data_IF_312044959985
#
_entry.id   IF_312044959985
#
_cell.length_a   1.000
_cell.length_b   1.000
_cell.length_c   1.000
_cell.angle_alpha   90.00
_cell.angle_beta   90.00
_cell.angle_gamma   90.00
#
_symmetry.space_group_name_H-M   'P 1'
#
loop_
_entity.id
_entity.type
_entity.pdbx_description
1 polymer ?
#
# COMPACT_ATOMS: atom_id res chain seq x y z
N UNK A 1 -25.30 -26.94 -1.38
CA UNK A 1 -25.75 -27.68 -2.01
C UNK A 1 -25.60 -27.19 -3.48
N UNK A 2 -24.97 -27.79 -3.79
CA UNK A 2 -24.97 -27.48 -5.42
C UNK A 2 -26.15 -27.01 -6.35
N UNK A 3 -26.59 -26.15 -6.88
CA UNK A 3 -27.81 -25.94 -7.21
C UNK A 3 -27.13 -26.40 -9.15
N UNK A 4 -26.36 -26.10 -9.53
CA UNK A 4 -25.70 -26.78 -10.57
C UNK A 4 -24.42 -27.65 -10.74
N UNK A 5 -24.13 -28.84 -11.45
CA UNK A 5 -23.62 -30.10 -12.04
C UNK A 5 -22.33 -29.35 -13.13
N UNK A 6 -21.21 -30.57 -12.97
CA UNK A 6 -20.22 -30.17 -14.03
C UNK A 6 -20.00 -28.60 -13.96
N UNK A 7 -19.40 -28.09 -15.19
CA UNK A 7 -18.77 -26.92 -15.89
C UNK A 7 -18.88 -25.82 -15.37
N UNK A 8 -20.41 -25.61 -15.09
CA UNK A 8 -21.31 -24.47 -14.64
C UNK A 8 -20.73 -23.99 -12.96
N UNK A 9 -21.02 -25.04 -12.07
CA UNK A 9 -20.45 -24.83 -10.70
C UNK A 9 -19.03 -24.38 -10.18
N UNK A 10 -18.51 -25.22 -11.43
CA UNK A 10 -16.69 -24.94 -11.33
C UNK A 10 -16.28 -23.42 -11.45
N UNK A 11 -17.02 -22.87 -12.25
CA UNK A 11 -16.69 -21.69 -13.00
C UNK A 11 -17.49 -20.28 -11.73
N UNK A 12 -18.89 -20.86 -11.10
CA UNK A 12 -19.45 -19.90 -10.25
C UNK A 12 -18.34 -19.95 -8.73
N UNK A 13 -17.60 -21.53 -8.26
CA UNK A 13 -17.09 -21.48 -7.27
C UNK A 13 -16.15 -20.72 -7.40
N UNK A 14 -15.13 -20.45 -8.89
CA UNK A 14 -13.74 -20.17 -9.32
C UNK A 14 -13.89 -18.40 -8.97
N UNK A 15 -14.94 -18.07 -9.64
CA UNK A 15 -15.05 -16.20 -9.58
C UNK A 15 -15.83 -16.17 -8.18
N UNK A 16 -16.52 -16.71 -7.99
CA UNK A 16 -17.03 -16.39 -5.97
C UNK A 16 -16.22 -16.33 -5.04
N UNK A 17 -14.45 -16.82 -5.35
CA UNK A 17 -13.63 -16.85 -4.25
C UNK A 17 -12.79 -15.81 -4.64
N UNK A 18 -13.07 -14.90 -5.89
CA UNK A 18 -12.12 -13.57 -6.40
C UNK A 18 -12.87 -12.26 -4.90
N UNK A 19 -12.35 -11.45 -4.52
CA UNK A 19 -12.58 -10.16 -3.87
C UNK A 19 -13.58 -9.54 -4.38
N UNK A 20 -14.25 -9.32 -4.11
CA UNK A 20 -15.80 -8.38 -4.89
C UNK A 20 -16.18 -8.69 -5.55
N UNK A 21 -16.60 -10.23 -5.60
CA UNK A 21 -17.22 -11.22 -6.67
C UNK A 21 -18.34 -12.23 -5.37
N UNK A 22 -19.54 -11.93 -5.28
CA UNK A 22 -20.10 -12.65 -4.50
C UNK A 22 -20.82 -13.93 -5.17
N UNK A 23 -21.52 -14.84 -4.79
CA UNK A 23 -22.18 -16.23 -4.99
C UNK A 23 -23.07 -15.45 -6.31
N UNK A 24 -23.96 -14.42 -6.10
CA UNK A 24 -24.83 -14.59 -7.26
C UNK A 24 -24.16 -13.63 -8.45
N UNK A 25 -22.68 -12.74 -7.92
CA UNK A 25 -21.95 -11.74 -9.01
C UNK A 25 -21.15 -13.09 -9.84
N UNK A 26 -20.82 -13.89 -9.47
CA UNK A 26 -20.36 -15.27 -10.19
C UNK A 26 -21.08 -16.04 -11.11
N UNK A 27 -22.64 -16.18 -10.44
CA UNK A 27 -23.67 -16.72 -11.25
C UNK A 27 -23.84 -16.21 -12.53
N UNK A 28 -24.17 -14.81 -12.48
CA UNK A 28 -24.12 -14.03 -13.83
C UNK A 28 -22.96 -13.85 -14.44
N UNK A 29 -21.57 -13.83 -13.89
CA UNK A 29 -20.71 -13.79 -15.01
C UNK A 29 -20.86 -15.60 -15.62
N UNK A 30 -20.74 -16.88 -14.75
CA UNK A 30 -21.51 -17.93 -15.55
C UNK A 30 -22.11 -18.03 -16.69
N UNK A 31 -23.51 -17.58 -16.57
CA UNK A 31 -24.24 -17.12 -17.52
C UNK A 31 -24.00 -16.29 -18.65
N UNK A 32 -23.55 -15.12 -18.42
CA UNK A 32 -23.31 -14.21 -19.65
C UNK A 32 -22.23 -15.19 -20.53
N UNK A 33 -20.62 -15.90 -19.82
CA UNK A 33 -20.26 -16.66 -20.74
C UNK A 33 -20.61 -17.69 -21.63
N UNK A 34 -21.61 -18.77 -20.72
CA UNK A 34 -22.34 -19.34 -21.85
C UNK A 34 -22.97 -18.80 -23.08
N UNK A 35 -23.45 -17.45 -23.00
CA UNK A 35 -24.04 -16.93 -24.25
C UNK A 35 -23.18 -15.94 -24.92
N UNK A 36 -21.75 -16.08 -24.46
CA UNK A 36 -21.09 -15.62 -25.31
C UNK A 36 -20.22 -16.14 -26.13
N UNK A 37 -19.62 -15.46 -27.46
CA UNK A 37 -19.08 -16.51 -28.43
C UNK A 37 -17.90 -17.40 -27.84
N UNK A 38 -17.16 -18.22 -28.40
CA UNK A 38 -16.25 -18.86 -28.15
C UNK A 38 -14.88 -18.47 -28.36
N UNK A 39 -14.61 -17.53 -29.16
CA UNK A 39 -13.81 -16.84 -29.65
C UNK A 39 -13.10 -15.26 -28.05
N UNK A 40 -14.59 -14.89 -27.75
CA UNK A 40 -14.29 -13.83 -26.28
C UNK A 40 -14.11 -14.71 -25.50
N UNK A 41 -14.97 -15.70 -25.29
CA UNK A 41 -14.29 -17.13 -23.96
C UNK A 41 -12.64 -17.69 -23.92
N UNK A 42 -12.32 -18.07 -25.34
CA UNK A 42 -11.02 -18.41 -24.97
C UNK A 42 -9.95 -16.79 -24.30
N UNK A 43 -10.03 -15.92 -25.47
CA UNK A 43 -9.45 -14.54 -25.45
C UNK A 43 -9.66 -14.80 -23.58
N UNK A 44 -10.73 -14.54 -23.07
CA UNK A 44 -10.54 -14.02 -21.91
C UNK A 44 -9.42 -14.64 -20.97
N UNK A 45 -10.14 -16.91 -21.22
CA UNK A 45 -9.40 -17.53 -20.39
C UNK A 45 -7.77 -17.67 -20.57
N UNK A 46 -7.38 -17.27 -22.05
CA UNK A 46 -6.21 -17.12 -22.36
C UNK A 46 -5.96 -15.80 -21.79
N UNK A 47 -6.45 -14.69 -21.47
CA UNK A 47 -5.60 -13.23 -20.04
C UNK A 47 -6.11 -13.22 -19.44
N UNK A 48 -5.91 -14.56 -18.50
CA UNK A 48 -5.88 -14.87 -16.73
C UNK A 48 -4.32 -15.65 -17.16
N UNK A 49 -4.65 -16.68 -17.62
CA UNK A 49 -3.40 -17.58 -17.83
C UNK A 49 -2.27 -16.31 -18.33
N UNK A 50 -2.04 -15.90 -18.66
CA UNK A 50 -0.91 -15.02 -20.21
C UNK A 50 -0.59 -14.28 -18.35
N UNK A 51 -2.17 -13.49 -17.79
CA UNK A 51 -1.59 -12.54 -16.68
C UNK A 51 -0.54 -13.55 -15.35
N UNK A 52 -1.25 -14.76 -15.20
CA UNK A 52 0.06 -15.52 -14.13
C UNK A 52 1.16 -16.12 -14.73
N UNK A 53 1.31 -16.10 -15.83
CA UNK A 53 2.77 -16.49 -16.47
C UNK A 53 3.53 -15.67 -16.98
N UNK A 54 3.43 -14.24 -17.38
CA UNK A 54 3.97 -12.96 -17.96
C UNK A 54 4.52 -12.26 -17.50
N UNK A 55 3.61 -12.37 -16.00
CA UNK A 55 4.00 -10.80 -15.61
C UNK A 55 4.70 -11.48 -14.03
N UNK A 56 6.09 -10.56 -13.88
CA UNK A 56 7.30 -10.52 -13.20
C UNK A 56 6.97 -9.25 -12.10
N UNK A 57 8.02 -9.36 -11.67
CA UNK A 57 8.17 -8.16 -10.87
C UNK A 57 10.00 -7.29 -11.28
N UNK A 58 9.48 -6.19 -11.64
CA UNK A 58 11.02 -5.09 -12.01
C UNK A 58 12.03 -5.89 -11.32
N UNK A 59 13.11 -6.07 -11.87
CA UNK A 59 14.61 -6.73 -10.75
C UNK A 59 15.12 -5.32 -10.18
N UNK A 60 15.00 -3.96 -10.51
CA UNK A 60 15.65 -2.85 -9.83
C UNK A 60 14.36 -1.81 -9.07
N UNK A 61 12.97 -2.30 -9.46
CA UNK A 61 11.78 -1.64 -8.55
C UNK A 61 11.12 -2.24 -7.65
N UNK A 62 10.76 -3.36 -8.50
CA UNK A 62 9.97 -4.45 -7.58
C UNK A 62 8.23 -4.46 -8.09
N UNK A 63 8.14 -3.29 -9.40
CA UNK A 63 6.64 -2.98 -9.53
C UNK A 63 6.75 -4.15 -10.96
N UNK A 64 5.27 -4.73 -10.75
CA UNK A 64 4.94 -5.59 -11.56
C UNK A 64 5.26 -5.30 -13.17
N UNK A 65 5.89 -6.13 -14.13
CA UNK A 65 6.43 -5.66 -15.53
C UNK A 65 6.34 -7.15 -16.36
N UNK A 66 6.00 -7.15 -17.77
CA UNK A 66 6.12 -8.27 -18.08
C UNK A 66 7.91 -8.58 -18.92
N UNK A 67 8.48 -7.71 -18.80
CA UNK A 67 10.03 -7.91 -19.12
C UNK A 67 10.62 -7.70 -17.56
N UNK A 68 11.91 -7.96 -17.70
CA UNK A 68 12.90 -8.15 -15.96
C UNK A 68 13.28 -6.11 -15.93
N UNK A 69 12.85 -5.34 -16.87
CA UNK A 69 12.77 -4.29 -16.15
C UNK A 69 11.40 -3.59 -16.91
N UNK A 70 10.78 -2.71 -15.89
CA UNK A 70 9.74 -1.86 -16.17
C UNK A 70 10.02 -0.47 -17.27
N UNK A 71 8.81 -0.56 -17.72
CA UNK A 71 9.08 1.00 -18.76
C UNK A 71 9.32 1.74 -17.76
N UNK A 72 9.25 2.16 -16.58
CA UNK A 72 9.20 3.59 -15.76
C UNK A 72 10.66 3.52 -15.44
N UNK A 73 11.22 2.47 -14.86
CA UNK A 73 12.92 2.12 -14.61
C UNK A 73 13.67 2.14 -16.00
N UNK A 74 13.08 2.12 -17.21
CA UNK A 74 13.86 2.04 -18.85
C UNK A 74 14.04 3.75 -18.73
N UNK A 75 12.69 4.31 -18.74
CA UNK A 75 13.00 5.72 -19.33
C UNK A 75 14.59 6.66 -18.86
N UNK A 76 15.16 6.94 -19.73
CA UNK A 76 15.76 8.00 -19.51
C UNK A 76 15.60 9.16 -19.28
N UNK A 77 14.53 9.98 -19.35
CA UNK A 77 13.73 11.19 -19.08
C UNK A 77 13.23 11.61 -17.73
N UNK A 78 13.52 10.02 -16.85
CA UNK A 78 12.97 10.10 -15.38
C UNK A 78 14.51 10.41 -14.74
N UNK A 79 14.32 11.49 -13.63
CA UNK A 79 15.31 11.73 -12.76
C UNK A 79 15.30 10.85 -11.52
N UNK A 80 16.44 9.82 -11.58
CA UNK A 80 17.39 9.27 -11.19
C UNK A 80 17.54 9.85 -9.48
N UNK A 81 17.59 10.75 -9.27
CA UNK A 81 18.08 11.26 -7.49
C UNK A 81 17.23 11.23 -6.85
N UNK A 82 15.40 11.35 -7.55
CA UNK A 82 14.42 11.00 -6.44
C UNK A 82 14.02 9.94 -6.85
N UNK A 83 13.57 9.30 -5.63
CA UNK A 83 13.07 8.15 -5.09
C UNK A 83 11.56 8.15 -4.71
N UNK A 84 11.14 7.65 -5.27
CA UNK A 84 9.56 7.04 -4.77
C UNK A 84 9.03 6.19 -4.12
N UNK A 85 9.19 5.43 -2.78
CA UNK A 85 8.91 4.14 -1.86
C UNK A 85 7.27 4.46 -1.73
N UNK A 86 7.00 2.89 -1.96
CA UNK A 86 5.30 2.52 -2.27
C UNK A 86 5.21 1.24 -1.17
N UNK A 87 4.26 0.76 -1.24
CA UNK A 87 3.37 -0.50 -0.84
C UNK A 87 3.25 -1.26 -1.50
N UNK A 88 2.07 -1.43 -2.76
CA UNK A 88 2.08 -1.82 -3.87
C UNK A 88 2.84 -1.32 -4.78
N UNK A 89 2.35 -2.47 -6.08
CA UNK A 89 2.40 -1.35 -7.46
C UNK A 89 1.35 -0.77 -7.80
N UNK A 90 0.12 -1.32 -7.12
CA UNK A 90 -0.83 -0.69 -7.50
C UNK A 90 -0.99 1.23 -7.15
N UNK A 91 -0.33 1.74 -5.90
CA UNK A 91 0.03 3.01 -5.61
C UNK A 91 1.40 3.67 -6.95
N UNK A 92 1.61 2.32 -7.27
CA UNK A 92 2.56 3.24 -8.42
C UNK A 92 2.03 4.19 -9.42
N UNK A 93 1.22 3.08 -9.59
CA UNK A 93 -0.29 3.47 -10.88
C UNK A 93 -1.34 4.74 -10.39
N UNK A 94 -1.16 4.63 -9.06
CA UNK A 94 -2.40 6.02 -8.65
C UNK A 94 -1.15 7.20 -8.67
N UNK A 95 0.09 7.95 -8.42
CA UNK A 95 0.75 8.59 -8.52
C UNK A 95 1.54 8.67 -9.62
N UNK A 96 1.51 8.07 -10.71
CA UNK A 96 1.77 8.07 -12.00
C UNK A 96 0.52 8.71 -12.78
N UNK A 97 -0.67 8.36 -12.69
CA UNK A 97 -2.10 9.21 -12.85
C UNK A 97 -1.93 10.85 -12.81
N UNK A 98 -1.30 11.03 -12.05
CA UNK A 98 -1.16 12.39 -11.72
C UNK A 98 0.25 12.91 -12.82
N UNK A 99 0.93 12.36 -13.72
CA UNK A 99 2.13 13.10 -14.34
C UNK A 99 2.55 14.04 -13.97
N UNK A 100 2.69 13.96 -12.53
CA UNK A 100 3.33 15.28 -11.36
C UNK A 100 5.00 14.95 -11.06
N UNK A 101 4.40 13.55 -11.00
CA UNK A 101 5.78 12.81 -10.64
C UNK A 101 6.66 12.56 -11.39
N UNK A 102 8.43 12.54 -11.15
CA UNK A 102 8.57 12.32 -12.88
C UNK A 102 10.62 11.81 -12.44
N UNK A 103 10.59 11.14 -10.69
CA UNK A 103 10.85 10.35 -10.18
C UNK A 103 11.24 9.09 -10.53
N UNK A 104 11.67 7.97 -9.33
CA UNK A 104 12.15 6.80 -9.98
C UNK A 104 10.92 5.89 -8.70
N UNK A 105 10.30 4.81 -8.42
CA UNK A 105 9.59 3.99 -7.68
C UNK A 105 10.92 3.02 -7.12
N UNK A 106 10.48 2.50 -5.77
CA UNK A 106 10.88 1.31 -4.83
C UNK A 106 9.67 0.49 -4.90
N UNK A 107 8.68 -0.25 -4.60
CA UNK A 107 7.81 -0.94 -4.16
C UNK A 107 8.35 -1.85 -3.30
N UNK A 108 7.71 -1.95 -1.95
CA UNK A 108 8.40 -2.91 -0.67
C UNK A 108 7.72 -4.22 -1.05
N UNK A 109 6.40 -4.05 -1.65
CA UNK A 109 5.80 -5.69 -1.76
C UNK A 109 4.97 -5.76 -0.59
N UNK A 110 4.33 -4.42 0.35
CA UNK A 110 3.69 -4.60 1.86
C UNK A 110 3.92 -3.73 2.55
N UNK A 111 3.79 -4.34 4.16
CA UNK A 111 4.35 -2.92 5.23
C UNK A 111 4.36 -3.49 6.66
N UNK A 112 5.28 -3.31 7.36
CA UNK A 112 5.57 -4.46 8.22
C UNK A 112 4.34 -4.51 9.14
N UNK A 113 3.73 -5.49 9.42
CA UNK A 113 2.62 -6.11 10.10
C UNK A 113 2.91 -7.20 10.87
N UNK A 114 3.09 -7.24 12.58
CA UNK A 114 3.11 -7.67 13.34
C UNK A 114 2.19 -9.18 13.65
N UNK A 115 0.82 -9.02 13.59
CA UNK A 115 -0.07 -9.56 12.87
C UNK A 115 -0.32 -10.52 12.50
N UNK A 116 0.07 -10.23 11.10
CA UNK A 116 0.47 -11.52 10.17
C UNK A 116 1.54 -11.63 9.96
N UNK A 117 2.39 -11.63 11.07
CA UNK A 117 3.98 -12.28 10.85
C UNK A 117 5.01 -11.81 9.77
N UNK A 118 4.41 -10.40 9.04
CA UNK A 118 5.65 -9.57 7.97
C UNK A 118 5.96 -8.60 8.85
N UNK A 119 7.54 -9.50 8.55
CA UNK A 119 9.03 -8.70 9.17
C UNK A 119 9.63 -7.76 8.19
N UNK A 120 10.55 -7.15 8.62
CA UNK A 120 11.37 -6.25 7.60
C UNK A 120 11.61 -6.56 6.50
N UNK A 121 12.48 -8.05 6.87
CA UNK A 121 13.21 -9.04 5.95
C UNK A 121 12.11 -9.57 4.80
N UNK A 122 10.90 -9.56 5.44
CA UNK A 122 10.25 -9.97 4.29
C UNK A 122 9.58 -9.25 3.32
N UNK A 123 10.12 -7.85 3.21
CA UNK A 123 9.76 -6.80 2.33
C UNK A 123 11.13 -6.61 1.72
N UNK A 124 10.61 -5.79 0.46
CA UNK A 124 12.22 -5.37 -0.55
C UNK A 124 12.68 -4.36 -0.09
N UNK A 125 13.17 -4.29 1.15
CA UNK A 125 14.14 -3.11 1.82
C UNK A 125 15.44 -3.72 1.54
N UNK A 126 16.25 -4.56 1.98
CA UNK A 126 17.78 -4.86 1.86
C UNK A 126 17.55 -4.59 0.05
N UNK A 127 16.64 -4.70 -0.73
CA UNK A 127 16.98 -4.21 -2.46
C UNK A 127 16.32 -2.69 -2.15
N UNK A 128 15.93 -1.55 -1.51
CA UNK A 128 16.23 -0.20 -1.32
C UNK A 128 17.76 -0.12 -0.70
N UNK A 129 18.11 -0.43 0.11
CA UNK A 129 19.37 0.04 0.38
C UNK A 129 20.57 -0.53 -0.52
N UNK A 130 20.12 -1.28 -1.24
CA UNK A 130 21.17 -1.55 -2.35
C UNK A 130 21.32 -0.36 -3.88
N UNK A 131 20.15 -0.28 -4.05
CA UNK A 131 20.02 0.83 -5.09
C UNK A 131 19.98 2.39 -4.78
N UNK A 132 20.51 3.03 -3.28
CA UNK A 132 20.50 3.91 -2.57
C UNK A 132 22.36 4.14 -2.66
N UNK A 133 23.09 3.00 -2.85
CA UNK A 133 24.45 3.16 -3.71
C UNK A 133 25.61 3.46 -2.51
N UNK A 134 26.55 3.86 -2.54
CA UNK A 134 27.35 3.75 -1.15
C UNK A 134 27.34 4.63 -0.40
N UNK A 135 26.23 5.15 -0.49
CA UNK A 135 25.61 5.63 0.97
C UNK A 135 24.88 4.64 1.75
N UNK A 136 24.33 3.53 1.32
CA UNK A 136 24.02 2.50 2.12
C UNK A 136 24.82 1.47 2.02
N UNK A 137 26.37 1.68 1.96
CA UNK A 137 27.19 0.71 2.29
C UNK A 137 27.69 0.07 3.48
N UNK A 138 27.14 0.54 4.55
CA UNK A 138 26.88 0.08 5.87
C UNK A 138 25.99 -0.94 5.68
N UNK A 139 26.59 -2.48 6.06
CA UNK A 139 25.79 -3.66 6.36
C UNK A 139 24.63 -3.40 6.87
N UNK A 140 23.62 -4.52 6.98
CA UNK A 140 22.34 -4.32 7.28
C UNK A 140 22.43 -4.38 9.04
N UNK A 141 23.68 -5.29 8.88
CA UNK A 141 23.65 -5.83 10.66
C UNK A 141 24.71 -4.70 11.30
N UNK A 142 25.18 -4.12 10.34
CA UNK A 142 26.06 -2.96 11.31
C UNK A 142 24.85 -1.58 11.40
N UNK A 143 23.91 -1.49 10.85
CA UNK A 143 23.31 -0.78 10.83
C UNK A 143 21.56 -0.77 12.00
N UNK A 144 21.72 -2.28 12.09
CA UNK A 144 20.77 -2.93 13.25
C UNK A 144 21.71 -3.16 14.33
N UNK A 145 22.58 -2.93 15.22
CA UNK A 145 23.54 -2.97 15.84
C UNK A 145 23.30 -1.29 16.48
N UNK A 146 22.95 -0.20 15.87
CA UNK A 146 23.09 1.14 16.55
C UNK A 146 21.58 1.63 16.62
N UNK A 147 20.48 0.57 16.44
CA UNK A 147 19.34 0.96 16.78
C UNK A 147 18.67 -0.16 18.06
N UNK A 148 19.96 -0.58 18.75
CA UNK A 148 19.61 -1.59 20.29
C UNK A 148 19.69 -0.90 21.50
N UNK A 149 20.31 0.36 20.98
CA UNK A 149 20.91 1.05 22.52
C UNK A 149 19.87 2.20 22.54
N UNK A 150 19.05 2.35 22.19
CA UNK A 150 17.78 3.88 22.73
C UNK A 150 16.95 3.16 22.66
N UNK A 151 16.47 2.66 23.61
CA UNK A 151 15.03 3.45 24.35
C UNK A 151 14.86 1.87 25.76
N UNK A 152 15.33 2.84 27.24
CA UNK A 152 14.74 2.16 28.24
C UNK A 152 13.54 3.73 29.07
N UNK A 153 12.67 3.73 28.01
CA UNK A 153 12.07 4.95 28.91
C UNK A 153 11.72 4.89 30.34
N UNK A 154 12.65 5.49 30.82
CA UNK A 154 12.63 6.48 32.31
C UNK A 154 10.88 6.96 32.12
N UNK A 155 9.83 6.18 32.97
CA UNK A 155 8.63 7.07 32.97
C UNK A 155 8.97 7.78 34.40
N UNK A 156 9.15 9.32 34.10
CA UNK A 156 9.52 9.93 35.69
C UNK A 156 7.89 10.35 36.44
N UNK A 157 7.89 8.87 37.25
CA UNK A 157 6.31 9.40 37.39
C UNK A 157 6.13 10.02 39.13
N UNK A 158 6.27 10.95 38.69
CA UNK A 158 6.25 11.90 40.42
C UNK A 158 5.18 13.27 39.63
N UNK A 159 4.75 13.67 40.40
CA UNK A 159 3.58 14.64 40.63
C UNK A 159 2.10 15.11 39.81
N UNK A 160 1.45 14.11 40.66
CA UNK A 160 -0.47 14.87 40.51
C UNK A 160 0.26 15.28 41.97
N UNK A 161 0.39 16.54 42.40
CA UNK A 161 0.02 17.35 43.43
C UNK A 161 -1.43 17.92 42.84
N UNK A 162 -2.34 17.53 44.12
CA UNK A 162 -3.60 18.22 44.52
C UNK A 162 -3.66 19.35 45.05
N UNK A 163 -4.56 20.30 44.56
CA UNK A 163 -5.58 21.57 45.15
C UNK A 163 -6.00 22.16 44.24
N UNK A 164 -6.96 22.82 44.16
CA UNK A 164 -8.48 22.76 45.38
C UNK A 164 -9.09 23.44 44.83
N UNK A 165 -10.72 23.66 45.36
CA UNK A 165 -12.15 23.52 45.06
C UNK A 165 -11.92 25.31 44.62
N UNK A 166 -12.51 25.74 43.87
CA UNK A 166 -12.95 27.37 43.71
C UNK A 166 -14.75 27.03 43.38
N UNK A 167 -15.65 27.22 43.78
CA UNK A 167 -16.80 27.39 43.78
C UNK A 167 -17.81 28.51 43.06
N UNK A 168 -18.50 28.26 41.91
CA UNK A 168 -19.17 29.55 41.10
C UNK A 168 -20.82 29.09 41.01
N UNK A 169 -21.96 29.93 41.56
CA UNK A 169 -23.09 29.39 42.02
C UNK A 169 -23.56 29.59 40.14
N UNK A 170 -24.87 28.63 40.10
CA UNK A 170 -26.22 28.81 39.57
C UNK A 170 -27.12 30.33 39.90
N UNK A 171 -27.60 30.42 38.80
CA UNK A 171 -28.81 30.84 39.29
C UNK A 171 -30.01 30.43 38.35
N UNK A 172 -31.16 30.37 39.18
CA UNK A 172 -32.30 29.15 38.66
C UNK A 172 -33.28 30.12 37.39
N UNK A 173 -34.28 29.29 36.91
CA UNK A 173 -35.75 29.93 36.37
C UNK A 173 -36.48 30.31 35.54
N UNK A 174 -37.12 30.00 35.25
CA UNK A 174 -38.48 30.70 34.07
C UNK A 174 -38.53 30.88 32.52
N UNK A 175 -38.87 30.21 31.80
CA UNK A 175 -40.07 30.30 30.78
C UNK A 175 -40.08 28.77 30.54
N UNK A 176 -41.83 28.88 30.06
CA UNK A 176 -42.57 28.05 29.13
C UNK A 176 -43.11 29.38 28.65
N UNK A 177 -44.16 29.10 27.29
CA UNK A 177 -45.17 28.50 26.98
C UNK A 177 -45.35 27.68 25.62
N UNK A 178 -46.54 27.07 25.60
CA UNK A 178 -47.27 25.89 24.82
C UNK A 178 -47.39 25.95 23.48
N UNK A 179 -47.26 25.07 23.03
CA UNK A 179 -47.97 24.21 21.76
C UNK A 179 -48.00 24.33 20.42
N UNK A 180 -47.67 23.80 19.53
CA UNK A 180 -48.70 22.98 18.14
C UNK A 180 -48.61 21.95 17.66
N UNK A 181 -49.10 21.43 17.47
CA UNK A 181 -49.41 19.77 16.71
C UNK A 181 -49.28 19.86 15.45
N UNK A 182 -48.67 18.83 14.89
CA UNK A 182 -49.27 18.04 13.95
C UNK A 182 -47.80 16.71 13.59
N UNK A 183 -49.05 15.22 14.03
CA UNK A 183 -48.70 14.07 13.08
C UNK A 183 -47.85 13.62 11.81
N UNK A 184 -46.85 12.87 11.72
CA UNK A 184 -46.60 12.37 10.70
C UNK A 184 -45.99 11.18 11.00
N UNK A 185 -46.22 9.63 11.59
CA UNK A 185 -45.81 8.31 10.88
C UNK A 185 -44.67 7.96 11.40
N UNK A 186 -45.08 6.63 11.82
CA UNK A 186 -44.12 5.41 11.99
C UNK A 186 -43.73 4.78 11.17
N UNK A 187 -41.87 4.19 11.40
CA UNK A 187 -41.41 3.26 10.65
C UNK A 187 -40.42 2.71 11.88
N UNK A 188 -40.13 1.26 11.59
CA UNK A 188 -39.67 0.43 12.66
C UNK A 188 -38.44 0.44 12.91
N UNK A 189 -37.70 0.79 14.06
CA UNK A 189 -35.95 0.53 14.34
C UNK A 189 -35.80 -0.86 13.84
N UNK A 190 -34.86 -1.45 12.40
CA UNK A 190 -34.27 -2.38 12.00
C UNK A 190 -32.58 -2.08 12.97
N UNK A 191 -32.35 -3.08 13.80
CA UNK A 191 -31.06 -2.97 14.42
C UNK A 191 -30.17 -3.81 13.24
N UNK A 192 -29.15 -2.44 13.31
CA UNK A 192 -28.18 -2.61 11.84
C UNK A 192 -26.94 -3.42 12.61
N UNK A 193 -27.00 -5.08 13.09
CA UNK A 193 -25.67 -5.14 13.42
C UNK A 193 -25.02 -5.44 11.79
N UNK A 194 -24.47 -4.35 11.12
CA UNK A 194 -22.90 -4.70 10.28
C UNK A 194 -22.22 -5.49 10.88
N UNK A 195 -21.79 -6.61 10.02
CA UNK A 195 -20.38 -7.52 10.77
C UNK A 195 -19.52 -6.66 9.86
N UNK A 196 -18.44 -6.24 10.81
CA UNK A 196 -17.17 -5.93 9.88
C UNK A 196 -16.63 -6.92 10.01
N UNK A 197 -16.29 -7.22 8.47
CA UNK A 197 -15.53 -7.87 7.86
C UNK A 197 -14.47 -7.41 7.02
N UNK A 198 -13.47 -7.53 7.85
CA UNK A 198 -11.85 -7.30 7.43
C UNK A 198 -11.79 -8.43 6.26
N UNK A 199 -11.34 -8.02 5.13
CA UNK A 199 -10.88 -9.25 3.86
C UNK A 199 -9.49 -8.54 3.72
N UNK A 200 -8.81 -8.84 4.43
CA UNK A 200 -7.19 -9.11 4.46
C UNK A 200 -7.09 -10.26 3.37
N UNK A 201 -7.25 -9.97 2.15
CA UNK A 201 -7.08 -10.85 1.31
C UNK A 201 -5.84 -10.49 0.28
N UNK A 202 -5.31 -8.81 0.68
CA UNK A 202 -4.32 -8.61 -0.33
C UNK A 202 -2.82 -8.86 -0.31
N UNK A 203 -2.48 -9.64 1.13
CA UNK A 203 -0.87 -10.07 1.28
C UNK A 203 -0.60 -11.55 0.72
N UNK A 204 -1.41 -12.05 -0.07
CA UNK A 204 -1.72 -13.46 -0.44
C UNK A 204 -0.25 -13.29 -1.94
N UNK A 205 -0.66 -12.30 -2.91
CA UNK A 205 -0.64 -12.18 -4.32
C UNK A 205 0.78 -12.03 -4.48
N UNK A 206 1.72 -11.49 -3.33
CA UNK A 206 3.35 -10.55 -3.68
C UNK A 206 3.78 -12.11 -3.15
N UNK A 207 3.47 -12.82 -1.89
CA UNK A 207 4.37 -13.96 -1.60
C UNK A 207 4.43 -15.33 -2.61
N UNK A 208 3.28 -15.29 -3.48
CA UNK A 208 3.35 -16.59 -4.15
C UNK A 208 3.92 -16.47 -5.24
N UNK A 209 3.92 -14.86 -5.56
CA UNK A 209 4.96 -14.46 -6.99
C UNK A 209 6.57 -15.07 -6.87
N UNK A 210 6.56 -14.14 -5.50
CA UNK A 210 8.59 -14.35 -5.10
C UNK A 210 8.61 -15.73 -4.87
N UNK A 211 7.79 -16.77 -4.32
CA UNK A 211 8.34 -18.05 -3.89
C UNK A 211 8.57 -18.96 -5.29
N UNK A 212 8.00 -18.58 -6.61
CA UNK A 212 8.34 -19.46 -7.78
C UNK A 212 9.80 -18.91 -8.24
N UNK A 213 10.47 -17.81 -7.75
CA UNK A 213 11.72 -17.61 -8.42
C UNK A 213 12.93 -18.29 -7.91
N UNK A 214 12.16 -19.27 -6.14
CA UNK A 214 13.03 -20.21 -5.98
C UNK A 214 13.24 -21.36 -6.25
N UNK A 215 12.16 -21.88 -6.90
CA UNK A 215 11.94 -23.47 -7.71
C UNK A 215 12.22 -23.42 -9.16
N UNK A 216 12.81 -22.81 -9.86
CA UNK A 216 12.82 -22.81 -11.00
C UNK A 216 14.39 -22.33 -11.60
N UNK A 217 15.12 -22.48 -10.74
CA UNK A 217 16.58 -22.67 -10.99
C UNK A 217 17.19 -23.53 -11.91
N UNK A 218 16.30 -24.50 -11.80
CA UNK A 218 17.01 -26.35 -12.12
C UNK A 218 16.79 -26.22 -14.01
N UNK A 219 16.21 -24.93 -14.60
CA UNK A 219 15.38 -25.08 -16.18
C UNK A 219 16.27 -24.42 -17.06
N UNK A 220 17.41 -23.87 -16.90
CA UNK A 220 17.59 -23.16 -18.26
C UNK A 220 19.17 -23.14 -18.63
N UNK A 221 18.71 -24.13 -19.76
CA UNK A 221 19.43 -23.73 -21.48
C UNK A 221 18.28 -23.90 -21.95
N UNK A 222 18.65 -22.84 -23.00
CA UNK A 222 18.30 -22.04 -24.58
C UNK A 222 17.18 -20.87 -24.07
N UNK A 223 17.84 -19.64 -24.34
CA UNK A 223 17.58 -18.98 -25.06
C UNK A 223 18.56 -17.39 -24.76
N UNK A 224 19.20 -18.38 -25.61
CA UNK A 224 20.65 -17.43 -26.02
C UNK A 224 20.41 -17.24 -27.76
N UNK A 225 19.58 -16.02 -28.33
CA UNK A 225 19.89 -15.37 -29.90
C UNK A 225 18.83 -14.41 -30.07
N UNK A 226 18.87 -13.26 -29.30
CA UNK A 226 18.22 -11.91 -30.03
C UNK A 226 18.59 -10.73 -29.28
N UNK A 227 19.58 -10.08 -29.97
CA UNK A 227 20.32 -8.72 -29.42
C UNK A 227 20.98 -8.38 -30.48
N UNK A 228 20.12 -7.09 -30.73
CA UNK A 228 20.98 -6.23 -30.87
C UNK A 228 19.87 -4.62 -31.09
N UNK A 229 20.46 -3.59 -30.33
CA UNK A 229 19.95 -2.38 -29.72
C UNK A 229 18.62 -1.99 -29.11
N UNK A 230 18.98 -2.53 -27.73
CA UNK A 230 18.62 -1.35 -26.37
C UNK A 230 20.12 -0.89 -25.83
N UNK A 231 20.00 0.30 -25.72
CA UNK A 231 20.80 1.39 -25.40
C UNK A 231 20.98 0.40 -23.33
N UNK A 232 22.14 0.09 -23.11
CA UNK A 232 22.05 -0.73 -21.33
C UNK A 232 21.64 0.52 -20.64
N UNK A 233 20.81 -0.63 -20.29
CA UNK A 233 19.56 -0.17 -19.01
C UNK A 233 20.40 0.19 -17.70
N UNK A 234 20.54 1.45 -17.25
CA UNK A 234 21.46 1.96 -16.15
C UNK A 234 20.97 1.26 -15.17
N UNK A 235 21.49 0.01 -14.16
CA UNK A 235 21.80 -0.02 -13.04
C UNK A 235 22.78 -1.10 -12.34
N UNK A 236 23.27 -0.98 -11.19
CA UNK A 236 24.17 -1.36 -9.94
C UNK A 236 25.44 -1.78 -10.68
N UNK A 237 26.33 -0.18 -10.02
CA UNK A 237 27.67 -0.60 -9.84
C UNK A 237 28.27 0.50 -11.21
N UNK A 238 28.18 1.52 -11.82
CA UNK A 238 28.22 2.16 -12.36
C UNK A 238 28.80 3.74 -12.03
N UNK A 239 29.96 4.23 -11.51
CA UNK A 239 30.11 5.59 -11.12
C UNK A 239 29.69 6.20 -11.62
N UNK A 240 28.46 6.46 -12.96
CA UNK A 240 28.24 6.88 -14.00
C UNK A 240 26.30 7.43 -13.32
N UNK A 241 25.95 6.74 -12.53
CA UNK A 241 24.81 6.57 -11.82
C UNK A 241 24.45 8.33 -10.84
N UNK A 242 24.14 8.98 -10.67
CA UNK A 242 24.20 10.24 -9.93
C UNK A 242 23.10 9.68 -8.50
N UNK A 243 23.94 10.32 -7.14
CA UNK A 243 23.55 9.38 -5.98
C UNK A 243 21.50 9.80 -5.78
N UNK A 244 21.58 8.98 -5.13
CA UNK A 244 19.92 9.90 -4.50
C UNK A 244 20.42 10.55 -3.80
N UNK A 245 19.22 11.52 -3.74
CA UNK A 245 19.40 12.94 -2.82
C UNK A 245 18.37 12.84 -2.20
N UNK A 246 16.96 12.52 -2.33
CA UNK A 246 15.82 12.67 -1.68
C UNK A 246 14.68 11.12 -2.05
N UNK A 247 14.67 10.54 -0.79
CA UNK A 247 13.79 9.48 -0.98
C UNK A 247 12.15 10.01 -0.59
N UNK A 248 11.47 10.20 -1.13
CA UNK A 248 9.81 10.45 -0.64
C UNK A 248 9.18 8.77 -0.52
N UNK A 249 8.80 9.00 1.25
CA UNK A 249 7.98 8.05 1.61
C UNK A 249 6.77 8.23 1.28
N UNK A 250 5.69 7.41 0.63
CA UNK A 250 4.16 7.08 0.00
C UNK A 250 3.83 5.99 0.06
N UNK A 251 4.16 5.82 1.84
CA UNK A 251 2.92 4.38 2.28
C UNK A 251 1.84 4.83 2.88
N UNK A 252 0.92 4.28 3.21
CA UNK A 252 -0.40 4.72 3.27
C UNK A 252 -0.52 4.79 4.77
N UNK A 253 -1.30 5.95 4.71
CA UNK A 253 -1.53 6.85 5.91
C UNK A 253 -2.08 5.85 7.27
N UNK A 254 -2.19 4.69 7.21
CA UNK A 254 -2.51 4.14 8.25
C UNK A 254 -1.50 3.51 9.18
N UNK A 255 -1.51 2.72 10.08
CA UNK A 255 -0.77 2.08 11.42
C UNK A 255 0.29 1.47 10.96
N UNK A 256 -0.10 0.43 10.16
CA UNK A 256 1.68 -0.48 9.88
C UNK A 256 2.31 0.57 8.68
N UNK A 257 1.33 1.33 7.91
CA UNK A 257 1.99 2.15 6.92
C UNK A 257 2.89 3.36 7.70
N UNK A 258 2.91 3.96 8.90
CA UNK A 258 3.14 4.73 9.87
C UNK A 258 4.37 4.38 10.35
N UNK A 259 4.11 3.01 11.04
CA UNK A 259 5.33 2.12 12.06
C UNK A 259 6.52 1.85 10.50
N UNK A 260 6.00 1.36 8.89
CA UNK A 260 6.99 1.32 8.74
C UNK A 260 8.03 2.10 8.02
N UNK A 261 7.09 3.35 8.06
CA UNK A 261 7.85 4.78 7.59
C UNK A 261 8.67 5.36 8.55
N UNK A 262 8.57 5.13 10.13
CA UNK A 262 8.95 5.39 10.99
C UNK A 262 10.51 4.22 10.96
N UNK A 263 10.36 2.92 10.87
CA UNK A 263 11.37 2.34 10.71
C UNK A 263 12.13 2.61 9.30
N UNK A 264 11.85 3.16 8.41
CA UNK A 264 12.59 3.21 7.04
C UNK A 264 13.42 4.90 7.57
N UNK A 265 12.38 5.44 8.05
CA UNK A 265 13.07 6.77 8.27
C UNK A 265 14.54 6.61 8.87
N UNK A 266 14.16 6.12 10.33
CA UNK A 266 15.77 5.57 11.30
C UNK A 266 16.50 5.05 10.75
N UNK A 267 16.20 3.67 9.53
CA UNK A 267 17.53 2.96 8.69
C UNK A 267 18.07 3.88 7.89
N UNK A 268 17.11 5.07 7.06
CA UNK A 268 17.37 6.04 6.09
C UNK A 268 18.73 7.34 6.96
N UNK A 269 18.40 7.46 7.86
CA UNK A 269 18.69 8.93 8.64
C UNK A 269 20.61 8.72 8.48
N UNK A 270 21.15 7.78 8.67
CA UNK A 270 22.54 7.69 8.97
C UNK A 270 22.85 8.16 7.35
N UNK A 271 22.33 7.84 6.06
CA UNK A 271 22.86 7.52 5.05
C UNK A 271 23.08 9.30 4.55
N UNK A 272 22.59 9.93 5.63
CA UNK A 272 22.58 11.68 4.92
C UNK A 272 21.64 11.58 3.91
N UNK A 273 20.64 11.16 3.46
CA UNK A 273 19.73 11.35 2.11
C UNK A 273 18.85 12.10 3.08
N UNK A 274 17.94 12.84 2.05
CA UNK A 274 16.83 13.76 2.41
C UNK A 274 15.74 12.88 2.18
N UNK A 275 14.84 12.77 3.44
CA UNK A 275 13.63 11.36 3.73
C UNK A 275 12.47 11.91 3.59
N UNK A 276 11.52 12.39 2.57
CA UNK A 276 9.97 12.90 2.84
C UNK A 276 9.03 12.34 3.30
N UNK A 277 7.75 12.80 3.59
CA UNK A 277 6.88 11.82 3.22
C UNK A 277 5.53 12.83 2.61
N UNK A 278 4.76 11.82 1.90
CA UNK A 278 3.67 12.66 1.67
C UNK A 278 2.66 12.85 2.38
N UNK A 279 2.37 14.32 1.78
CA UNK A 279 1.28 15.16 2.95
C UNK A 279 0.17 14.24 3.66
N UNK A 280 -0.34 14.37 4.54
CA UNK A 280 -0.91 13.84 5.16
C UNK A 280 -1.91 14.96 5.82
N UNK A 281 -3.84 14.86 5.53
CA UNK A 281 -4.73 16.19 5.86
C UNK A 281 -5.67 15.64 5.07
N UNK A 282 -6.67 16.76 5.02
CA UNK A 282 -7.79 17.11 4.45
C UNK A 282 -7.70 16.63 2.69
N UNK A 283 -8.65 16.16 2.56
CA UNK A 283 -8.92 16.16 0.63
C UNK A 283 -9.28 17.43 0.08
N UNK A 284 -8.86 17.49 -1.03
CA UNK A 284 -9.07 18.62 -1.39
C UNK A 284 -10.76 18.71 -2.07
N UNK A 285 -11.44 19.71 -1.48
CA UNK A 285 -13.45 19.59 -1.45
C UNK A 285 -13.89 19.14 -0.72
N UNK A 286 -13.46 18.18 0.44
CA UNK A 286 -13.94 18.02 1.32
C UNK A 286 -14.01 19.46 2.26
N UNK A 287 -15.45 19.46 3.03
CA UNK A 287 -15.68 20.16 4.37
C UNK A 287 -15.67 19.28 5.30
N UNK A 288 -14.96 20.34 6.43
CA UNK A 288 -14.31 20.34 7.75
C UNK A 288 -15.43 19.52 8.32
N UNK A 289 -17.17 19.89 8.76
CA UNK A 289 -17.56 19.05 9.31
C UNK A 289 -17.74 17.61 9.42
N UNK A 290 -17.41 16.97 8.15
CA UNK A 290 -17.36 15.54 7.91
C UNK A 290 -16.37 15.01 7.50
N UNK A 291 -14.89 15.69 8.48
CA UNK A 291 -13.95 15.44 8.10
C UNK A 291 -13.33 14.55 9.61
N UNK A 292 -13.41 12.98 9.38
CA UNK A 292 -12.62 12.33 11.03
C UNK A 292 -11.58 13.37 11.40
N UNK A 293 -11.80 12.75 13.07
CA UNK A 293 -10.87 13.65 14.42
C UNK A 293 -9.29 13.34 14.18
N UNK A 294 -8.81 12.24 13.27
CA UNK A 294 -7.91 11.86 12.90
C UNK A 294 -6.76 13.04 11.96
N UNK A 295 -7.97 12.65 10.58
CA UNK A 295 -7.62 13.66 9.60
C UNK A 295 -7.39 14.87 10.14
N UNK A 296 -8.13 15.60 10.86
CA UNK A 296 -8.55 16.89 11.48
C UNK A 296 -7.25 17.49 11.63
N UNK A 297 -6.66 16.66 13.15
CA UNK A 297 -5.81 16.62 13.33
C UNK A 297 -4.28 16.21 13.09
N UNK A 298 -4.46 15.72 11.87
CA UNK A 298 -3.20 15.63 10.92
C UNK A 298 -3.16 17.14 10.37
N UNK A 299 -4.14 17.21 9.79
CA UNK A 299 -4.21 18.75 9.04
C UNK A 299 -3.75 20.00 9.48
N UNK A 300 -4.34 19.87 11.13
CA UNK A 300 -3.63 20.57 12.04
C UNK A 300 -2.21 20.74 12.09
N UNK A 301 -1.67 19.95 12.56
CA UNK A 301 -0.14 19.26 12.75
C UNK A 301 0.70 19.93 11.52
N UNK A 302 0.22 19.37 10.40
CA UNK A 302 0.68 19.83 9.17
C UNK A 302 0.56 21.18 8.38
N UNK A 303 0.16 21.92 9.13
CA UNK A 303 -0.21 23.28 8.68
C UNK A 303 0.87 24.07 8.08
N UNK A 304 0.90 24.61 7.24
CA UNK A 304 1.69 24.90 6.34
C UNK A 304 1.60 26.87 6.27
N UNK A 305 2.40 27.71 6.47
CA UNK A 305 2.50 29.20 5.90
C UNK A 305 2.43 29.58 4.72
N UNK A 306 1.43 30.23 4.49
CA UNK A 306 1.00 31.03 3.76
C UNK A 306 1.56 32.66 3.02
#
# INVERSE_FOLDING_TARGET
MALYDGAIQNVIDAFSSLPGIGQKGAQRIAFYLLQADSAQTDQLAKSIVDLKRLVRFCDICGNVCESSICPICADPRRDPTVLCVVQEPKDVMSIERTHEFHGLYHVLGGVINPMADVRPQDLRISQLLRRLGPHGALTVDETLAATQQADSPQVDSRQVDSRQADSVQQPDADRQPEETQSSGQSAPSGDQTLPQQSASVSHGIYATIAERESSQQDGQRNAAAAMSNAAPVPLIGRDDVPPVKEVIIALDPDIEGEATTTYLSGLLAPLGITVTRLASGLPVGSDLEYADEMTLARALAGRRRV
#
